data_IF_410959842797
#
_entry.id   IF_410959842797
#
_cell.length_a   1.000
_cell.length_b   1.000
_cell.length_c   1.000
_cell.angle_alpha   90.00
_cell.angle_beta   90.00
_cell.angle_gamma   90.00
#
_symmetry.space_group_name_H-M   'P 1'
#
loop_
_entity.id
_entity.type
_entity.pdbx_description
1 polymer ?
#
# COMPACT_ATOMS: atom_id res chain seq x y z
N UNK A 1 -27.22 7.71 -22.79
CA UNK A 1 -26.44 8.62 -21.70
C UNK A 1 -25.62 8.21 -21.01
N UNK A 2 -25.40 6.77 -20.75
CA UNK A 2 -23.64 6.09 -20.13
C UNK A 2 -23.50 5.12 -21.24
N UNK A 3 -23.57 5.89 -22.28
CA UNK A 3 -22.15 5.01 -23.65
C UNK A 3 -21.06 5.73 -23.34
N UNK A 4 -19.96 4.83 -23.70
CA UNK A 4 -18.58 4.57 -23.36
C UNK A 4 -17.54 3.75 -24.54
N UNK A 5 -16.42 4.43 -24.85
CA UNK A 5 -15.49 3.95 -25.66
C UNK A 5 -14.41 3.23 -24.92
N UNK A 6 -14.55 1.52 -25.86
CA UNK A 6 -13.48 0.98 -24.92
C UNK A 6 -12.42 0.93 -25.10
N UNK A 7 -11.39 1.29 -24.78
CA UNK A 7 -9.96 1.14 -24.95
C UNK A 7 -9.26 0.23 -24.50
N UNK A 8 -9.10 -0.91 -24.71
CA UNK A 8 -7.63 -2.03 -24.22
C UNK A 8 -6.04 -1.22 -24.42
N UNK A 9 -6.14 -1.43 -22.90
CA UNK A 9 -5.49 -1.23 -22.28
C UNK A 9 -4.19 -2.15 -22.17
N UNK A 10 -2.98 -2.43 -22.53
CA UNK A 10 -1.86 -3.47 -22.51
C UNK A 10 -1.38 -3.96 -21.03
N UNK A 11 -1.82 -4.99 -20.47
CA UNK A 11 -0.95 -4.95 -18.70
C UNK A 11 -0.17 -5.69 -19.08
N UNK A 12 0.21 -7.00 -19.97
CA UNK A 12 1.40 -7.13 -20.03
C UNK A 12 1.55 -8.36 -21.38
N UNK A 13 3.11 -8.56 -21.65
CA UNK A 13 3.21 -9.17 -22.94
C UNK A 13 3.04 -8.96 -24.25
N UNK A 14 1.85 -10.05 -24.80
CA UNK A 14 1.67 -9.45 -26.34
C UNK A 14 0.54 -8.68 -26.26
N UNK A 15 0.68 -7.64 -27.13
CA UNK A 15 -0.89 -7.12 -27.16
C UNK A 15 -2.12 -7.56 -28.13
N UNK A 16 -1.98 -8.77 -29.35
CA UNK A 16 -2.25 -9.16 -29.72
C UNK A 16 -3.69 -10.25 -28.86
N UNK A 17 -3.02 -10.65 -27.94
CA UNK A 17 -4.10 -11.18 -26.80
C UNK A 17 -4.54 -11.05 -26.13
N UNK A 18 -6.08 -11.26 -26.60
CA UNK A 18 -7.29 -10.23 -25.35
C UNK A 18 -6.97 -10.58 -23.69
N UNK A 19 -6.71 -11.53 -23.48
CA UNK A 19 -6.12 -11.53 -21.91
C UNK A 19 -5.43 -11.01 -21.65
N UNK A 20 -4.11 -10.49 -22.69
CA UNK A 20 -3.00 -9.50 -21.69
C UNK A 20 -3.54 -8.27 -21.75
N UNK A 21 -4.90 -7.67 -22.47
CA UNK A 21 -5.65 -6.21 -22.21
C UNK A 21 -6.75 -6.08 -21.41
N UNK A 22 -6.35 -4.78 -20.65
CA UNK A 22 -7.14 -4.24 -19.72
C UNK A 22 -7.82 -3.39 -20.29
N UNK A 23 -9.75 -3.59 -20.58
CA UNK A 23 -10.64 -2.72 -21.24
C UNK A 23 -10.92 -1.38 -20.29
N UNK A 24 -10.47 -0.63 -21.01
CA UNK A 24 -11.42 0.53 -20.60
C UNK A 24 -12.55 1.49 -21.09
N UNK A 25 -13.18 1.61 -20.73
CA UNK A 25 -14.69 2.22 -20.36
C UNK A 25 -14.36 3.56 -20.23
N UNK A 26 -14.15 4.31 -21.53
CA UNK A 26 -13.80 5.69 -21.45
C UNK A 26 -15.95 6.72 -21.27
N UNK A 27 -16.19 7.23 -20.55
CA UNK A 27 -17.45 7.60 -20.37
C UNK A 27 -17.31 8.83 -20.89
N UNK A 28 -19.21 8.90 -21.27
CA UNK A 28 -18.84 10.68 -21.73
C UNK A 28 -18.74 11.99 -20.33
N UNK A 29 -18.17 12.94 -20.39
CA UNK A 29 -18.14 14.57 -19.32
C UNK A 29 -19.67 14.05 -18.51
N UNK A 30 -20.49 14.02 -19.47
CA UNK A 30 -21.58 13.85 -18.75
C UNK A 30 -22.12 12.97 -17.67
N UNK A 31 -21.36 11.76 -17.86
CA UNK A 31 -21.44 10.57 -17.26
C UNK A 31 -20.99 10.40 -16.28
N UNK A 32 -19.55 11.17 -16.19
CA UNK A 32 -18.32 11.29 -15.15
C UNK A 32 -19.21 11.83 -14.26
N UNK A 33 -19.78 13.00 -14.58
CA UNK A 33 -19.91 14.25 -13.38
C UNK A 33 -21.94 13.39 -12.95
N UNK A 34 -22.55 12.30 -12.77
CA UNK A 34 -23.40 11.52 -12.63
C UNK A 34 -22.86 10.88 -11.91
N UNK A 35 -21.98 10.06 -12.02
CA UNK A 35 -21.11 8.75 -11.65
C UNK A 35 -20.74 9.41 -10.53
N UNK A 36 -19.77 11.06 -10.29
CA UNK A 36 -18.92 11.35 -9.11
C UNK A 36 -20.50 11.75 -7.91
N UNK A 37 -21.01 12.76 -8.71
CA UNK A 37 -22.28 13.29 -7.88
C UNK A 37 -23.27 12.01 -7.01
N UNK A 38 -23.65 10.56 -7.65
CA UNK A 38 -23.50 9.45 -7.20
C UNK A 38 -22.96 8.84 -6.00
N UNK A 39 -21.77 8.73 -6.20
CA UNK A 39 -20.21 8.56 -5.37
C UNK A 39 -20.58 9.00 -4.52
N UNK A 40 -20.49 10.46 -4.41
CA UNK A 40 -20.29 11.29 -3.27
C UNK A 40 -21.26 10.91 -2.29
N UNK A 41 -23.33 11.45 -2.73
CA UNK A 41 -23.72 11.04 -1.73
C UNK A 41 -23.59 9.84 -1.15
N UNK A 42 -23.70 8.60 -1.99
CA UNK A 42 -23.61 7.27 -1.17
C UNK A 42 -22.46 6.99 -0.68
N UNK A 43 -21.24 7.42 -1.05
CA UNK A 43 -20.33 7.38 0.59
C UNK A 43 -20.45 8.31 1.82
N UNK A 44 -20.76 9.45 1.45
CA UNK A 44 -21.69 10.11 2.30
C UNK A 44 -22.68 9.39 3.33
N UNK A 45 -23.46 8.60 2.85
CA UNK A 45 -24.70 7.48 3.51
C UNK A 45 -24.47 6.46 3.97
N UNK A 46 -23.09 5.63 3.26
CA UNK A 46 -22.16 4.65 4.01
C UNK A 46 -21.66 5.24 5.22
N UNK A 47 -20.86 6.19 5.47
CA UNK A 47 -20.18 6.28 6.34
C UNK A 47 -21.20 6.77 7.81
N UNK A 48 -21.93 7.63 7.09
CA UNK A 48 -22.72 8.15 8.11
C UNK A 48 -23.73 6.91 8.88
N UNK A 49 -24.16 5.91 8.11
CA UNK A 49 -24.53 4.50 9.06
C UNK A 49 -23.54 3.60 9.03
N UNK A 50 -22.21 3.80 9.19
CA UNK A 50 -21.50 2.86 9.21
C UNK A 50 -21.40 1.59 8.51
N UNK A 51 -21.79 1.80 7.92
CA UNK A 51 -22.09 0.71 6.73
C UNK A 51 -20.60 -0.18 6.16
N UNK A 52 -20.01 0.72 6.24
CA UNK A 52 -18.26 0.53 5.57
C UNK A 52 -17.35 -0.51 6.84
N UNK A 53 -17.25 -1.79 6.64
CA UNK A 53 -16.18 -2.39 7.28
C UNK A 53 -14.73 -1.47 7.63
N UNK A 54 -14.36 -1.76 9.03
CA UNK A 54 -13.48 -0.65 9.28
C UNK A 54 -11.73 -1.56 8.68
N UNK A 55 -11.94 -2.90 8.19
CA UNK A 55 -10.76 -3.23 7.68
C UNK A 55 -10.78 -3.26 5.95
N UNK A 56 -11.61 -2.09 5.39
CA UNK A 56 -11.58 -1.91 4.23
C UNK A 56 -10.74 -0.61 4.00
N UNK A 57 -9.84 -0.48 2.97
CA UNK A 57 -8.85 0.67 3.29
C UNK A 57 -9.30 1.51 1.99
N UNK A 58 -9.54 0.46 0.92
CA UNK A 58 -9.84 1.05 -0.53
C UNK A 58 -10.94 2.17 -0.70
N UNK A 59 -10.38 3.32 -1.27
CA UNK A 59 -11.60 3.85 -2.06
C UNK A 59 -12.30 4.71 -0.79
N UNK A 60 -11.85 4.47 0.41
CA UNK A 60 -12.20 5.57 1.45
C UNK A 60 -11.30 6.75 1.80
N UNK A 61 -12.82 8.10 1.67
CA UNK A 61 -11.54 9.36 2.32
C UNK A 61 -10.84 9.18 3.37
N UNK A 62 -9.35 9.84 3.29
CA UNK A 62 -8.44 9.70 4.50
C UNK A 62 -7.83 8.58 4.33
N UNK A 63 -8.45 6.91 4.10
CA UNK A 63 -7.27 6.22 4.05
C UNK A 63 -6.46 5.53 3.02
N UNK A 64 -5.08 5.47 2.85
CA UNK A 64 -4.18 5.23 2.57
C UNK A 64 -3.26 4.13 2.45
N UNK A 65 -2.49 3.54 0.95
CA UNK A 65 -1.48 2.11 1.10
C UNK A 65 -0.57 2.14 2.45
N UNK A 66 -0.47 2.89 3.81
CA UNK A 66 0.42 3.12 4.78
C UNK A 66 -0.32 2.11 5.79
N UNK A 67 -1.17 1.64 5.18
CA UNK A 67 -1.69 0.35 6.43
C UNK A 67 -1.02 -1.37 6.47
N UNK A 68 -0.16 -0.52 7.33
CA UNK A 68 0.78 -1.87 7.27
C UNK A 68 0.95 -2.03 8.94
N UNK A 69 0.38 -3.16 9.81
CA UNK A 69 0.65 -3.20 10.98
C UNK A 69 2.30 -3.84 11.21
N UNK A 70 3.14 -4.27 9.97
CA UNK A 70 3.77 -5.13 10.35
C UNK A 70 5.26 -4.81 11.17
N UNK A 71 5.21 -3.86 11.28
CA UNK A 71 6.26 -3.23 12.00
C UNK A 71 6.15 -3.12 13.24
N UNK A 72 5.12 -2.76 13.91
CA UNK A 72 4.19 -3.14 15.47
C UNK A 72 4.50 -4.55 15.83
N UNK A 73 4.25 -5.65 15.19
CA UNK A 73 4.19 -6.69 15.19
C UNK A 73 5.73 -7.29 15.37
N UNK A 74 6.65 -6.86 14.57
CA UNK A 74 8.10 -7.08 14.37
C UNK A 74 8.59 -6.46 15.71
N UNK A 75 8.63 -5.42 16.03
CA UNK A 75 8.70 -4.71 17.52
C UNK A 75 8.50 -5.57 18.74
N UNK A 76 7.18 -6.26 18.43
CA UNK A 76 6.66 -7.01 19.67
C UNK A 76 7.05 -8.36 19.58
N UNK A 77 8.57 -8.86 18.77
CA UNK A 77 9.31 -9.86 19.13
C UNK A 77 8.21 -11.01 18.30
N UNK A 78 6.88 -10.59 17.65
CA UNK A 78 6.80 -11.13 16.44
C UNK A 78 7.29 -11.87 15.09
N UNK A 79 6.64 -13.15 14.73
CA UNK A 79 6.68 -13.05 13.31
C UNK A 79 5.15 -12.83 12.75
N UNK A 80 5.19 -12.36 11.83
CA UNK A 80 3.80 -12.29 10.58
C UNK A 80 4.10 -12.91 9.43
N UNK A 81 2.88 -13.84 9.26
CA UNK A 81 2.33 -14.79 7.79
C UNK A 81 1.44 -13.54 7.43
N UNK A 82 1.72 -12.91 6.21
CA UNK A 82 1.27 -12.05 5.66
C UNK A 82 0.92 -13.35 3.96
N UNK A 83 -0.37 -13.35 3.76
CA UNK A 83 -0.78 -13.69 2.78
C UNK A 83 -1.23 -12.74 1.80
N UNK A 84 -0.94 -12.38 0.80
CA UNK A 84 -1.49 -11.49 -0.59
C UNK A 84 -2.15 -12.64 -1.37
N UNK A 85 -3.76 -12.05 -1.03
CA UNK A 85 -4.69 -12.87 -2.10
C UNK A 85 -5.27 -11.74 -3.57
N UNK A 86 -4.95 -12.77 -4.86
CA UNK A 86 -5.51 -12.19 -6.41
C UNK A 86 -6.63 -12.64 -6.41
N UNK A 87 -7.57 -11.61 -6.66
CA UNK A 87 -9.02 -12.18 -7.20
C UNK A 87 -8.51 -11.79 -8.41
N UNK A 88 -9.07 -13.12 -9.87
CA UNK A 88 -8.72 -13.02 -10.76
C UNK A 88 -10.48 -12.29 -11.66
N UNK A 89 -9.81 -11.06 -12.30
CA UNK A 89 -11.12 -10.12 -12.84
C UNK A 89 -12.35 -9.79 -12.28
N UNK A 90 -11.74 -9.17 -10.70
CA UNK A 90 -12.72 -8.76 -9.74
C UNK A 90 -13.96 -7.47 -10.05
N UNK A 91 -13.36 -7.12 -11.35
CA UNK A 91 -14.63 -6.21 -11.66
C UNK A 91 -15.39 -6.91 -12.92
N UNK A 92 -14.70 -7.65 -13.65
CA UNK A 92 -16.02 -8.53 -14.72
C UNK A 92 -16.45 -9.35 -13.79
N UNK A 93 -16.16 -10.00 -12.61
CA UNK A 93 -16.72 -11.42 -12.11
C UNK A 93 -18.00 -10.90 -11.42
N UNK A 94 -18.39 -9.79 -11.09
CA UNK A 94 -19.29 -9.04 -10.55
C UNK A 94 -20.69 -9.54 -10.77
N UNK A 95 -21.45 -10.13 -10.39
CA UNK A 95 -22.62 -10.53 -10.88
C UNK A 95 -23.63 -9.45 -10.03
N UNK A 96 -24.22 -8.97 -10.94
CA UNK A 96 -25.16 -7.55 -11.00
C UNK A 96 -26.16 -8.29 -9.95
N UNK A 97 -27.17 -9.11 -10.47
CA UNK A 97 -28.24 -9.73 -9.48
C UNK A 97 -27.57 -9.44 -7.93
N UNK A 98 -26.67 -10.49 -7.85
CA UNK A 98 -26.52 -10.52 -6.29
C UNK A 98 -25.82 -9.01 -5.92
N UNK A 99 -25.09 -8.45 -6.58
CA UNK A 99 -25.02 -7.03 -6.72
C UNK A 99 -26.13 -5.97 -5.98
N UNK A 100 -27.13 -6.10 -6.55
CA UNK A 100 -28.32 -5.17 -6.42
C UNK A 100 -29.10 -5.95 -4.86
N UNK A 101 -28.94 -6.68 -4.59
CA UNK A 101 -29.55 -7.49 -3.82
C UNK A 101 -28.64 -7.13 -2.31
N UNK A 102 -27.30 -7.06 -2.54
CA UNK A 102 -26.56 -6.48 -1.24
C UNK A 102 -26.81 -5.17 -1.36
N UNK A 103 -26.80 -3.78 -2.38
CA UNK A 103 -26.98 -3.09 -2.18
C UNK A 103 -28.77 -2.48 -1.20
N UNK A 104 -29.06 -3.27 -1.83
CA UNK A 104 -31.15 -2.99 -1.03
C UNK A 104 -31.04 -3.45 0.45
N UNK A 105 -30.22 -4.55 0.32
CA UNK A 105 -29.55 -4.96 2.53
C UNK A 105 -28.73 -3.89 3.06
N UNK A 106 -28.18 -2.94 1.93
CA UNK A 106 -27.55 -2.33 2.75
C UNK A 106 -28.29 -0.25 2.83
N UNK A 107 -29.53 -0.35 2.30
CA UNK A 107 -30.84 0.45 1.97
C UNK A 107 -30.41 1.39 1.10
N UNK A 108 -29.79 1.00 -0.06
CA UNK A 108 -29.43 1.63 -1.05
C UNK A 108 -30.66 1.45 -2.02
N UNK A 109 -30.93 2.68 -2.60
CA UNK A 109 -31.63 2.48 -3.89
C UNK A 109 -30.82 1.65 -5.02
N UNK A 110 -31.82 1.06 -5.63
CA UNK A 110 -31.35 0.07 -7.07
C UNK A 110 -30.46 0.94 -7.70
N UNK A 111 -30.03 1.98 -7.95
CA UNK A 111 -29.31 3.15 -8.19
C UNK A 111 -27.62 3.26 -8.41
N UNK A 112 -27.39 2.68 -7.34
CA UNK A 112 -26.21 2.90 -7.02
C UNK A 112 -24.97 1.94 -7.15
N UNK A 113 -23.98 1.76 -7.74
CA UNK A 113 -23.16 0.59 -7.41
C UNK A 113 -21.40 0.91 -7.60
N UNK A 114 -20.76 0.20 -6.70
CA UNK A 114 -19.66 -0.01 -6.38
C UNK A 114 -18.69 -0.44 -5.48
N UNK A 115 -18.99 -0.39 -4.30
CA UNK A 115 -18.42 -0.51 -3.34
C UNK A 115 -18.36 -1.29 -2.26
N UNK A 116 -19.86 -2.19 -2.47
CA UNK A 116 -20.06 -2.97 -1.52
C UNK A 116 -19.75 -4.51 -1.30
N UNK A 117 -19.57 -4.66 -2.19
CA UNK A 117 -19.22 -6.46 -3.08
C UNK A 117 -18.11 -7.16 -2.00
N UNK A 118 -17.01 -6.43 -1.64
CA UNK A 118 -16.32 -7.21 -0.49
C UNK A 118 -16.04 -6.18 0.42
N UNK A 119 -16.92 -5.51 0.83
CA UNK A 119 -17.49 -5.11 2.27
C UNK A 119 -17.75 -6.10 3.42
N UNK A 120 -17.96 -7.18 2.50
CA UNK A 120 -18.04 -8.60 4.16
C UNK A 120 -17.17 -9.75 3.59
N UNK A 121 -16.07 -9.44 3.16
CA UNK A 121 -14.95 -10.46 2.96
C UNK A 121 -14.29 -10.60 4.51
N UNK A 122 -13.84 -9.44 5.06
CA UNK A 122 -13.29 -8.95 6.57
C UNK A 122 -13.61 -9.44 7.70
N UNK A 123 -15.26 -10.32 7.77
CA UNK A 123 -15.48 -10.57 8.61
C UNK A 123 -15.64 -12.38 8.37
N UNK A 124 -15.17 -13.13 7.73
CA UNK A 124 -14.95 -14.09 7.40
C UNK A 124 -13.90 -14.72 7.91
N UNK A 125 -12.69 -14.48 8.83
CA UNK A 125 -12.04 -14.92 9.15
C UNK A 125 -11.80 -15.42 10.51
N UNK A 126 -11.24 -16.42 11.35
CA UNK A 126 -11.18 -16.78 12.85
C UNK A 126 -9.96 -16.08 13.09
N UNK A 127 -8.73 -16.58 12.78
CA UNK A 127 -6.92 -16.32 13.70
C UNK A 127 -6.60 -15.18 13.02
N UNK A 128 -6.63 -15.04 11.62
CA UNK A 128 -5.95 -13.78 10.87
C UNK A 128 -6.89 -12.40 11.14
N UNK A 129 -6.04 -11.34 10.55
CA UNK A 129 -6.61 -9.72 10.39
C UNK A 129 -6.67 -10.07 9.06
N UNK A 130 -7.85 -9.60 8.09
CA UNK A 130 -8.15 -9.57 6.70
C UNK A 130 -8.33 -7.78 6.47
N UNK A 131 -7.31 -7.48 5.71
CA UNK A 131 -7.35 -6.39 5.01
C UNK A 131 -7.49 -5.69 3.62
N UNK A 132 -8.54 -5.82 3.23
CA UNK A 132 -8.28 -5.32 1.98
C UNK A 132 -8.40 -3.74 1.07
N UNK A 133 -8.03 -3.49 0.18
CA UNK A 133 -7.93 -3.17 -0.85
C UNK A 133 -8.54 -3.11 -2.01
N UNK A 134 -9.93 -2.65 -1.96
CA UNK A 134 -10.92 -3.57 -3.36
C UNK A 134 -10.65 -4.38 -3.83
N UNK A 135 -9.94 -5.07 -4.40
CA UNK A 135 -9.65 -6.44 -5.20
C UNK A 135 -8.25 -6.93 -4.54
N UNK A 136 -7.46 -5.98 -4.13
CA UNK A 136 -6.12 -6.77 -3.53
C UNK A 136 -6.74 -7.08 -1.85
N UNK A 137 -6.56 -8.43 -1.87
CA UNK A 137 -7.01 -8.77 -0.08
C UNK A 137 -5.73 -9.13 0.36
N UNK A 138 -5.45 -9.44 1.80
CA UNK A 138 -4.19 -9.45 2.51
C UNK A 138 -4.51 -9.98 4.17
N UNK A 139 -3.89 -11.47 4.20
CA UNK A 139 -4.21 -11.98 5.59
C UNK A 139 -3.33 -11.75 6.41
N UNK A 140 -2.97 -11.11 7.33
CA UNK A 140 -2.21 -11.13 8.53
C UNK A 140 -2.02 -12.22 9.40
N UNK A 141 -1.24 -12.45 9.92
CA UNK A 141 -1.65 -13.55 11.32
C UNK A 141 -0.09 -13.08 12.21
N UNK A 142 0.19 -12.74 13.11
CA UNK A 142 0.96 -12.47 13.56
C UNK A 142 0.86 -13.63 14.83
N UNK A 143 2.15 -14.06 15.21
CA UNK A 143 2.68 -15.27 15.81
C UNK A 143 4.08 -15.18 16.59
N UNK A 144 4.16 -15.90 17.97
CA UNK A 144 5.28 -15.77 18.66
C UNK A 144 6.17 -17.20 17.76
N UNK A 145 7.70 -17.23 17.48
CA UNK A 145 8.36 -18.77 17.24
C UNK A 145 7.88 -20.40 18.15
N UNK A 146 7.40 -19.98 19.25
CA UNK A 146 6.92 -21.06 20.01
C UNK A 146 5.65 -21.39 19.45
N UNK A 147 4.83 -20.80 18.82
CA UNK A 147 3.13 -21.31 18.51
C UNK A 147 3.62 -21.49 17.18
N UNK A 148 4.76 -21.73 16.39
CA UNK A 148 4.56 -22.34 14.67
C UNK A 148 3.34 -23.59 14.47
N UNK A 149 3.58 -24.13 15.35
CA UNK A 149 2.92 -25.71 14.76
C UNK A 149 1.32 -25.23 14.50
N UNK A 150 0.86 -24.47 15.20
CA UNK A 150 -0.74 -24.41 14.79
C UNK A 150 -0.83 -23.30 13.48
N UNK A 151 0.67 -22.91 13.35
CA UNK A 151 0.44 -21.31 11.80
C UNK A 151 -0.18 -22.74 10.84
N UNK A 152 0.03 -23.41 10.05
CA UNK A 152 -0.35 -24.10 8.95
C UNK A 152 -2.18 -24.47 9.20
N UNK A 153 -2.34 -24.51 9.88
CA UNK A 153 -3.78 -24.72 10.24
C UNK A 153 -4.75 -24.26 9.99
N UNK A 154 -4.06 -23.06 11.12
CA UNK A 154 -4.70 -21.68 11.25
C UNK A 154 -4.94 -20.75 10.26
N UNK A 155 -4.14 -20.94 9.23
CA UNK A 155 -3.86 -19.92 7.67
C UNK A 155 -4.62 -20.68 6.83
N UNK A 156 -4.67 -22.42 7.04
CA UNK A 156 -5.65 -22.88 6.03
C UNK A 156 -7.43 -22.61 6.21
N UNK A 157 -7.32 -23.32 7.48
CA UNK A 157 -8.94 -22.54 8.02
C UNK A 157 -9.35 -21.32 7.48
N UNK A 158 -8.47 -20.22 7.67
CA UNK A 158 -8.77 -18.98 7.61
C UNK A 158 -9.22 -18.65 5.67
N UNK A 159 -8.05 -19.00 5.08
CA UNK A 159 -8.01 -19.54 3.71
C UNK A 159 -9.05 -19.91 3.20
N UNK A 160 -9.91 -21.54 3.40
CA UNK A 160 -11.05 -22.07 3.49
C UNK A 160 -11.86 -21.16 3.42
N UNK A 161 -12.20 -20.51 4.58
CA UNK A 161 -13.30 -19.81 4.72
C UNK A 161 -13.31 -18.46 3.98
N UNK A 162 -12.36 -17.50 3.55
CA UNK A 162 -12.16 -16.80 2.76
C UNK A 162 -12.86 -17.35 1.14
N UNK A 163 -12.37 -18.33 0.56
CA UNK A 163 -12.33 -19.27 -0.62
C UNK A 163 -13.86 -19.65 -0.59
N UNK A 164 -14.48 -20.17 0.70
CA UNK A 164 -16.27 -20.06 0.10
C UNK A 164 -17.05 -18.91 0.55
N UNK A 165 -16.74 -17.57 0.92
CA UNK A 165 -16.82 -16.66 0.84
C UNK A 165 -17.30 -15.74 -0.17
N UNK A 166 -16.13 -15.81 -1.23
CA UNK A 166 -15.50 -15.75 -2.44
C UNK A 166 -16.62 -16.46 -3.16
N UNK A 167 -16.35 -17.87 -2.92
CA UNK A 167 -17.49 -18.51 -4.07
C UNK A 167 -18.82 -18.36 -3.59
N UNK A 168 -19.24 -17.65 -2.37
CA UNK A 168 -20.55 -17.21 -2.08
C UNK A 168 -20.97 -15.89 -2.80
N UNK A 169 -19.77 -15.10 -2.80
CA UNK A 169 -20.03 -14.05 -3.53
C UNK A 169 -19.38 -14.05 -4.90
N UNK A 170 -19.71 -15.35 -6.06
CA UNK A 170 -19.35 -15.91 -7.20
C UNK A 170 -17.76 -14.64 -7.65
N UNK A 171 -17.12 -14.37 -6.34
CA UNK A 171 -15.39 -14.33 -6.51
C UNK A 171 -14.65 -15.21 -6.83
N UNK A 172 -14.41 -14.89 -8.26
CA UNK A 172 -12.98 -16.35 -8.30
C UNK A 172 -11.11 -15.88 -7.96
N UNK A 173 -10.78 -16.44 -6.98
CA UNK A 173 -9.68 -16.45 -6.28
C UNK A 173 -8.80 -17.04 -7.34
N UNK A 174 -7.19 -16.26 -7.85
CA UNK A 174 -6.17 -16.79 -7.82
C UNK A 174 -5.11 -17.60 -7.42
N UNK A 175 -5.24 -18.81 -6.91
CA UNK A 175 -4.21 -19.47 -6.20
C UNK A 175 -2.49 -19.32 -6.55
N UNK A 176 -2.49 -19.55 -7.77
CA UNK A 176 -1.08 -19.04 -8.28
C UNK A 176 -0.61 -18.04 -8.33
N UNK A 177 -1.38 -17.02 -8.33
CA UNK A 177 -0.99 -15.52 -8.28
C UNK A 177 -1.00 -15.24 -6.84
N UNK A 178 -1.71 -15.79 -5.65
CA UNK A 178 -1.27 -15.95 -4.34
C UNK A 178 -0.03 -15.59 -3.95
N UNK A 179 0.33 -15.03 -2.77
CA UNK A 179 1.64 -15.20 -2.74
C UNK A 179 1.49 -14.80 -1.31
N UNK A 180 2.52 -15.98 -0.60
CA UNK A 180 2.68 -16.37 0.98
C UNK A 180 3.91 -15.64 1.51
N UNK A 181 4.00 -15.02 2.54
CA UNK A 181 5.46 -14.52 2.83
C UNK A 181 5.59 -14.44 4.46
N UNK A 182 6.67 -14.94 4.96
CA UNK A 182 7.14 -14.74 6.24
C UNK A 182 7.71 -13.32 6.54
N UNK A 183 7.35 -12.59 7.76
CA UNK A 183 7.94 -11.36 7.84
C UNK A 183 7.95 -11.19 9.53
N UNK A 184 9.82 -10.83 9.43
CA UNK A 184 10.29 -10.65 10.99
C UNK A 184 11.81 -10.59 11.11
N UNK A 185 12.42 -10.28 12.45
CA UNK A 185 13.53 -10.64 12.54
C UNK A 185 14.64 -11.71 11.84
N UNK A 186 15.33 -11.28 11.65
CA UNK A 186 16.49 -12.56 10.95
C UNK A 186 16.91 -13.31 12.11
N UNK A 187 16.90 -13.86 13.73
CA UNK A 187 17.00 -14.45 14.37
C UNK A 187 15.63 -15.17 14.90
N UNK A 188 14.66 -14.62 14.60
CA UNK A 188 13.05 -15.43 14.79
C UNK A 188 12.95 -16.23 13.68
N UNK A 189 13.26 -15.51 11.91
CA UNK A 189 13.18 -16.20 11.31
C UNK A 189 13.79 -17.82 10.87
N UNK A 190 15.20 -17.63 11.20
CA UNK A 190 16.07 -18.90 11.66
C UNK A 190 16.03 -19.95 12.33
N UNK A 191 14.73 -19.56 13.36
CA UNK A 191 14.33 -20.48 14.47
C UNK A 191 12.87 -21.55 14.04
N UNK A 192 12.68 -21.16 12.33
CA UNK A 192 11.47 -21.46 12.08
C UNK A 192 11.69 -23.12 11.26
N UNK A 193 10.49 -23.89 11.09
CA UNK A 193 10.83 -25.18 10.49
C UNK A 193 11.53 -24.49 8.65
N UNK A 194 12.15 -25.23 7.79
CA UNK A 194 12.63 -24.91 6.62
C UNK A 194 11.92 -25.21 5.38
N UNK A 195 10.57 -26.18 5.76
CA UNK A 195 9.41 -26.27 5.08
C UNK A 195 8.22 -25.40 5.10
N UNK A 196 7.75 -24.57 5.60
CA UNK A 196 6.49 -23.67 5.70
C UNK A 196 5.66 -23.75 4.35
N UNK A 197 5.24 -24.65 3.92
CA UNK A 197 3.99 -24.87 2.92
C UNK A 197 3.12 -24.47 4.04
N UNK A 198 1.65 -24.08 2.53
CA UNK A 198 0.44 -23.98 2.68
C UNK A 198 -0.22 -24.32 1.54
N UNK A 199 -1.31 -24.96 1.88
CA UNK A 199 -2.01 -25.59 0.55
C UNK A 199 -3.57 -24.39 0.98
N UNK A 200 -3.24 -23.94 -0.27
CA UNK A 200 -5.01 -23.06 -0.63
C UNK A 200 -5.46 -23.60 -1.58
N UNK A 201 -6.35 -24.50 -1.85
CA UNK A 201 -7.22 -24.86 -2.81
C UNK A 201 -6.94 -26.03 -3.66
N UNK A 202 -6.40 -26.14 -4.73
CA UNK A 202 -5.64 -27.05 -5.43
C UNK A 202 -4.04 -27.04 -5.35
N UNK A 203 -3.36 -25.75 -5.06
CA UNK A 203 -2.47 -25.19 -5.33
C UNK A 203 -1.58 -25.55 -3.79
N UNK A 204 -0.19 -25.73 -3.74
CA UNK A 204 0.95 -25.99 -2.51
C UNK A 204 1.74 -24.53 -2.80
N UNK A 205 1.70 -23.36 -1.90
CA UNK A 205 2.04 -22.16 -2.35
C UNK A 205 3.66 -22.36 -1.05
N UNK A 206 4.50 -21.89 -1.51
CA UNK A 206 5.89 -21.80 -0.79
C UNK A 206 5.95 -20.41 -0.34
N UNK A 207 6.75 -19.94 0.84
CA UNK A 207 6.88 -18.55 1.51
C UNK A 207 8.14 -18.28 -0.03
N UNK A 208 7.97 -16.33 0.05
CA UNK A 208 8.87 -16.32 -1.18
C UNK A 208 9.69 -15.36 0.14
N UNK A 209 10.00 -14.82 -0.36
CA UNK A 209 11.08 -13.30 0.46
C UNK A 209 10.83 -12.01 0.09
N UNK A 210 9.85 -12.11 -1.10
CA UNK A 210 9.92 -10.52 -1.43
C UNK A 210 8.29 -10.36 -2.10
N UNK A 211 7.36 -9.62 -1.58
CA UNK A 211 5.61 -9.29 -2.55
C UNK A 211 5.94 -8.30 -2.93
N UNK A 212 4.94 -7.61 -4.02
CA UNK A 212 4.49 -6.68 -4.26
C UNK A 212 3.14 -5.89 -3.24
N UNK A 213 2.93 -5.27 -2.76
CA UNK A 213 1.36 -4.69 -1.85
C UNK A 213 1.53 -3.35 -1.79
N UNK A 214 -0.08 -3.09 -2.73
CA UNK A 214 -0.03 -1.06 -3.00
C UNK A 214 1.43 -1.05 -3.99
N UNK A 215 1.79 -0.82 -4.38
CA UNK A 215 2.86 -0.80 -5.40
C UNK A 215 4.22 -0.21 -4.66
N UNK A 216 4.23 -1.14 -3.33
CA UNK A 216 5.94 -0.83 -2.26
C UNK A 216 6.10 -2.20 -2.42
N UNK A 217 7.17 -2.75 -3.09
CA UNK A 217 7.82 -4.26 -2.25
C UNK A 217 8.89 -4.54 -1.00
N UNK A 218 7.86 -5.32 -0.57
CA UNK A 218 8.10 -5.70 0.78
C UNK A 218 8.91 -6.91 0.68
N UNK A 219 9.79 -7.00 1.46
CA UNK A 219 10.81 -7.95 1.88
C UNK A 219 10.61 -8.54 3.61
N UNK A 220 10.98 -10.01 3.86
CA UNK A 220 10.69 -10.19 5.00
C UNK A 220 11.46 -9.88 6.36
N UNK A 221 12.91 -9.38 5.99
CA UNK A 221 13.18 -8.50 7.75
C UNK A 221 12.62 -6.91 7.27
N UNK A 222 11.70 -6.36 6.23
CA UNK A 222 11.46 -5.26 6.15
C UNK A 222 12.80 -4.34 5.69
N UNK A 223 13.98 -4.41 5.33
CA UNK A 223 14.82 -3.89 4.96
C UNK A 223 14.40 -2.63 3.52
N UNK A 224 13.23 -3.31 3.00
CA UNK A 224 13.14 -2.21 1.49
C UNK A 224 14.17 -2.02 0.41
N UNK A 225 15.60 -3.31 0.56
CA UNK A 225 16.51 -3.32 -0.15
C UNK A 225 16.30 -3.98 -1.31
N UNK A 226 15.08 -4.58 -2.01
CA UNK A 226 14.76 -4.62 -3.31
C UNK A 226 13.97 -3.69 -4.01
N UNK A 227 12.78 -3.27 -2.76
CA UNK A 227 12.11 -1.70 -2.90
C UNK A 227 12.57 -0.84 -3.96
N UNK A 228 13.94 -0.29 -2.80
CA UNK A 228 14.99 0.49 -3.40
C UNK A 228 15.71 0.27 -4.54
N UNK A 229 16.12 -0.76 -5.10
CA UNK A 229 16.75 -0.83 -6.13
C UNK A 229 15.84 -1.05 -7.20
N UNK A 230 15.19 -1.72 -7.34
CA UNK A 230 13.65 -1.13 -8.29
C UNK A 230 13.20 -0.12 -8.42
N UNK A 231 13.26 0.69 -7.39
CA UNK A 231 12.84 2.19 -7.53
C UNK A 231 13.82 3.21 -8.50
N UNK A 232 14.79 2.78 -7.72
CA UNK A 232 16.02 3.67 -8.50
C UNK A 232 16.15 3.47 -9.98
N UNK A 233 16.26 2.00 -9.98
CA UNK A 233 16.09 1.31 -11.45
C UNK A 233 15.45 2.22 -12.12
N UNK A 234 14.40 2.56 -11.94
CA UNK A 234 13.31 3.22 -12.99
C UNK A 234 13.41 4.56 -13.11
N UNK A 235 13.89 5.43 -11.52
CA UNK A 235 14.16 6.76 -11.67
C UNK A 235 15.32 6.74 -12.78
N UNK A 236 16.26 6.07 -12.31
CA UNK A 236 17.77 6.55 -13.36
C UNK A 236 17.35 6.35 -14.80
N UNK A 237 16.34 5.24 -15.32
CA UNK A 237 15.97 4.69 -16.53
C UNK A 237 15.27 6.38 -17.11
N UNK A 238 14.08 7.01 -15.96
CA UNK A 238 13.35 7.80 -16.81
C UNK A 238 14.54 9.22 -16.60
N UNK A 239 15.30 9.47 -15.93
CA UNK A 239 16.44 10.41 -15.53
C UNK A 239 17.06 10.40 -17.13
N UNK A 240 18.11 9.20 -17.58
CA UNK A 240 18.51 8.88 -18.47
C UNK A 240 17.98 9.65 -20.10
N UNK A 241 16.38 9.05 -20.13
CA UNK A 241 15.95 9.39 -21.03
C UNK A 241 16.03 10.83 -21.38
N UNK A 242 15.12 11.54 -19.85
CA UNK A 242 15.27 12.89 -20.00
C UNK A 242 16.41 14.09 -20.31
N UNK A 243 17.27 13.12 -19.27
CA UNK A 243 18.85 13.77 -20.01
C UNK A 243 19.06 14.13 -21.57
N UNK A 244 18.94 13.37 -22.11
CA UNK A 244 18.77 13.27 -23.75
C UNK A 244 17.91 14.23 -24.58
N UNK A 245 17.15 14.29 -23.85
CA UNK A 245 16.51 15.30 -24.61
C UNK A 245 15.97 16.88 -23.72
N UNK A 246 17.04 17.18 -22.80
CA UNK A 246 16.83 18.24 -21.78
C UNK A 246 16.66 19.78 -22.59
N UNK A 247 17.57 19.48 -23.66
CA UNK A 247 18.12 20.69 -24.51
C UNK A 247 16.63 21.09 -24.98
N UNK A 248 15.22 20.34 -24.70
CA UNK A 248 14.15 20.67 -25.87
C UNK A 248 13.28 21.70 -24.70
N UNK A 249 13.43 21.59 -23.71
CA UNK A 249 12.91 22.00 -21.96
C UNK A 249 13.90 23.37 -21.68
N UNK A 250 12.89 24.49 -20.79
CA UNK A 250 13.81 25.53 -20.16
C UNK A 250 13.62 24.69 -18.96
N UNK A 251 14.21 25.34 -17.95
CA UNK A 251 14.68 25.23 -16.95
C UNK A 251 13.12 24.74 -15.79
N UNK A 252 12.07 25.54 -16.03
CA UNK A 252 11.13 25.26 -15.16
C UNK A 252 10.41 24.10 -15.72
N UNK A 253 9.81 23.85 -17.18
CA UNK A 253 9.35 22.63 -17.39
C UNK A 253 10.61 21.29 -17.10
N UNK A 254 11.59 21.62 -17.25
CA UNK A 254 12.29 20.49 -16.98
C UNK A 254 12.29 19.92 -15.58
N UNK A 255 11.97 20.82 -14.63
CA UNK A 255 11.66 21.04 -12.74
C UNK A 255 10.68 20.29 -12.58
N UNK A 256 9.77 20.21 -13.52
CA UNK A 256 7.62 19.77 -13.45
C UNK A 256 8.39 18.47 -13.79
N UNK A 257 9.07 18.25 -14.74
CA UNK A 257 9.03 16.76 -15.92
C UNK A 257 9.87 16.37 -14.73
N UNK A 258 10.33 15.99 -13.91
CA UNK A 258 11.54 15.59 -13.56
C UNK A 258 10.87 15.52 -11.79
N UNK A 259 10.09 16.28 -11.57
CA UNK A 259 9.28 16.30 -9.93
C UNK A 259 8.09 15.02 -10.37
N UNK A 260 7.64 15.13 -11.74
CA UNK A 260 6.21 14.32 -11.74
C UNK A 260 6.27 13.18 -12.13
N UNK A 261 7.43 13.06 -12.75
CA UNK A 261 8.64 11.23 -13.21
C UNK A 261 9.23 10.39 -12.14
N UNK A 262 9.69 11.23 -11.61
CA UNK A 262 10.92 11.06 -10.76
C UNK A 262 10.56 11.16 -9.07
N UNK A 263 10.43 12.10 -9.00
CA UNK A 263 10.74 12.74 -7.45
C UNK A 263 9.55 12.33 -6.55
N UNK A 264 8.43 12.47 -7.53
CA UNK A 264 7.02 11.84 -6.91
C UNK A 264 6.83 10.56 -6.90
N UNK A 265 7.21 9.78 -7.75
CA UNK A 265 7.80 7.97 -7.62
C UNK A 265 8.59 7.91 -6.57
N UNK A 266 9.85 8.32 -6.26
CA UNK A 266 11.04 8.30 -5.44
C UNK A 266 10.92 8.67 -3.76
N UNK A 267 9.61 9.27 -3.73
CA UNK A 267 8.87 9.48 -2.87
C UNK A 267 7.43 8.68 -2.12
N UNK A 268 7.05 8.36 -3.50
CA UNK A 268 5.70 7.36 -3.08
C UNK A 268 5.59 6.40 -1.42
N UNK A 269 4.81 6.32 -0.44
CA UNK A 269 4.61 6.35 0.40
C UNK A 269 5.52 5.49 1.11
N UNK A 270 6.58 6.50 1.25
CA UNK A 270 7.89 6.90 2.03
C UNK A 270 8.31 6.86 3.46
N UNK A 271 7.13 7.15 3.94
CA UNK A 271 6.18 7.38 5.54
C UNK A 271 6.76 5.87 5.73
N UNK A 272 6.43 4.69 5.07
CA UNK A 272 6.73 2.95 5.65
C UNK A 272 7.81 2.59 5.63
N UNK A 273 8.95 3.20 4.23
CA UNK A 273 10.00 2.56 4.03
C UNK A 273 11.09 3.23 4.52
N UNK A 274 11.00 4.46 5.25
CA UNK A 274 12.26 5.12 5.27
C UNK A 274 13.14 5.20 6.46
N UNK A 275 12.80 4.14 7.34
CA UNK A 275 13.65 3.10 8.00
C UNK A 275 14.59 2.42 7.69
N UNK A 276 14.70 2.51 5.87
CA UNK A 276 15.95 1.90 5.22
C UNK A 276 17.13 2.05 6.01
N UNK A 277 17.98 0.91 5.64
CA UNK A 277 19.45 1.56 5.69
C UNK A 277 20.00 2.55 5.33
N UNK A 278 21.14 3.01 5.65
CA UNK A 278 22.10 4.33 5.65
C UNK A 278 22.47 4.21 3.57
N UNK A 279 23.21 3.04 3.27
CA UNK A 279 23.18 2.31 1.97
C UNK A 279 22.20 2.57 1.07
N UNK A 280 20.60 2.23 1.64
CA UNK A 280 20.26 2.77 0.42
C UNK A 280 19.19 4.35 0.46
N UNK A 281 19.52 4.85 1.16
CA UNK A 281 19.33 6.27 1.47
C UNK A 281 20.72 6.81 0.60
N UNK A 282 21.68 6.39 0.89
CA UNK A 282 22.59 6.61 -0.13
C UNK A 282 22.59 6.73 -1.57
N UNK A 283 21.77 5.70 -2.14
CA UNK A 283 21.34 5.29 -3.48
C UNK A 283 20.41 6.23 -4.03
N UNK A 284 19.24 6.62 -3.21
CA UNK A 284 18.15 7.45 -3.39
C UNK A 284 18.78 9.01 -3.56
N UNK A 285 19.86 9.12 -2.46
CA UNK A 285 20.96 9.92 -3.25
C UNK A 285 21.28 10.52 -4.08
N UNK A 286 21.80 9.95 -4.91
CA UNK A 286 22.81 9.56 -6.08
C UNK A 286 21.71 10.26 -7.28
N UNK A 287 20.64 9.56 -6.97
CA UNK A 287 19.07 9.63 -7.84
C UNK A 287 19.12 10.98 -8.04
N UNK A 288 18.83 11.60 -7.30
CA UNK A 288 18.27 13.18 -6.37
C UNK A 288 19.74 14.27 -7.38
N UNK A 289 20.65 13.59 -7.20
CA UNK A 289 21.95 14.88 -7.09
C UNK A 289 21.95 14.38 -9.08
N UNK A 290 21.81 13.54 -9.94
CA UNK A 290 21.56 13.59 -11.06
C UNK A 290 20.38 13.89 -11.38
N UNK A 291 19.53 14.15 -11.13
CA UNK A 291 18.24 14.70 -11.45
C UNK A 291 18.56 16.23 -11.30
N UNK A 292 18.69 16.78 -9.92
CA UNK A 292 19.37 17.92 -9.76
C UNK A 292 20.39 18.71 -10.92
N UNK A 293 21.27 17.60 -11.17
CA UNK A 293 22.68 18.42 -12.50
C UNK A 293 22.02 18.58 -13.67
N UNK A 294 20.65 17.37 -13.91
CA UNK A 294 20.09 17.86 -15.34
C UNK A 294 19.30 19.04 -15.29
N UNK A 295 19.04 18.97 -14.17
CA UNK A 295 17.51 20.77 -14.01
C UNK A 295 18.78 21.85 -13.94
N UNK A 296 20.08 21.72 -13.19
CA UNK A 296 20.59 23.17 -12.65
C UNK A 296 22.30 23.14 -13.61
N UNK A 297 22.28 22.24 -14.79
CA UNK A 297 23.61 22.17 -15.74
C UNK A 297 24.74 21.98 -14.94
N UNK A 298 24.66 21.81 -14.03
CA UNK A 298 25.94 21.11 -12.62
C UNK A 298 26.59 20.27 -12.90
N UNK A 299 28.29 20.78 -13.64
CA UNK A 299 28.62 19.98 -14.08
C UNK A 299 28.74 18.15 -13.42
N UNK A 300 29.83 17.27 -13.75
CA UNK A 300 29.42 16.12 -13.45
C UNK A 300 30.19 15.60 -11.90
N UNK A 301 31.32 16.47 -12.03
CA UNK A 301 32.32 16.51 -10.79
C UNK A 301 31.92 17.53 -9.17
N UNK A 302 31.41 18.75 -9.80
CA UNK A 302 31.27 20.02 -9.22
C UNK A 302 30.26 19.57 -8.13
N UNK A 303 29.89 20.05 -6.90
CA UNK A 303 29.98 19.87 -5.72
C UNK A 303 27.76 19.89 -5.87
N UNK A 304 27.72 19.16 -5.37
CA UNK A 304 25.70 19.49 -6.02
C UNK A 304 25.05 20.18 -4.84
N UNK A 305 25.53 20.22 -3.74
CA UNK A 305 24.63 21.82 -2.53
C UNK A 305 24.20 22.85 -3.34
N UNK A 306 24.85 23.32 -4.57
CA UNK A 306 24.78 24.76 -4.82
C UNK A 306 23.50 24.87 -5.74
N UNK A 307 23.22 23.54 -6.35
CA UNK A 307 22.01 23.14 -7.02
C UNK A 307 20.57 22.64 -6.16
N UNK A 308 21.06 22.11 -4.64
CA UNK A 308 20.04 21.81 -4.08
C UNK A 308 19.72 23.00 -3.57
N UNK A 309 20.25 24.00 -3.30
CA UNK A 309 19.52 25.40 -2.91
C UNK A 309 18.60 26.20 -3.86
N UNK A 310 19.32 26.04 -5.24
CA UNK A 310 18.95 26.37 -6.13
C UNK A 310 17.56 26.26 -6.42
N UNK A 311 16.99 24.92 -6.15
CA UNK A 311 16.17 24.14 -6.11
C UNK A 311 14.88 23.92 -5.23
N UNK A 312 15.49 24.41 -3.95
CA UNK A 312 14.56 23.96 -2.63
C UNK A 312 14.97 23.35 -2.28
N UNK A 313 15.20 22.13 -2.68
CA UNK A 313 15.55 20.39 -2.20
C UNK A 313 16.30 20.55 -1.27
N UNK A 314 15.61 19.18 -0.37
CA UNK A 314 16.32 18.91 0.69
C UNK A 314 16.75 18.02 0.36
N UNK A 315 18.20 17.40 1.16
CA UNK A 315 18.82 16.30 0.65
C UNK A 315 17.89 15.09 1.00
N UNK A 316 17.67 13.38 0.57
CA UNK A 316 16.77 12.55 0.43
C UNK A 316 16.55 12.22 2.14
N UNK A 317 17.54 12.53 2.97
CA UNK A 317 17.41 12.06 4.37
C UNK A 317 16.99 12.91 4.93
N UNK A 318 16.65 14.14 4.78
CA UNK A 318 15.60 15.46 5.51
C UNK A 318 14.76 15.45 4.85
N UNK A 319 14.36 15.16 3.57
CA UNK A 319 13.19 14.66 2.99
C UNK A 319 11.76 14.15 3.51
N UNK A 320 12.81 12.71 3.60
CA UNK A 320 11.83 11.72 4.27
C UNK A 320 11.89 11.96 5.67
N UNK A 321 13.05 12.47 7.01
CA UNK A 321 12.21 12.92 8.03
C UNK A 321 11.79 14.21 7.95
N UNK A 322 11.19 15.08 6.78
CA UNK A 322 10.31 15.78 6.71
C UNK A 322 8.53 15.20 6.92
N UNK A 323 8.84 13.96 5.53
CA UNK A 323 7.66 13.46 5.59
C UNK A 323 6.67 12.58 6.51
N UNK A 324 7.97 11.81 7.08
CA UNK A 324 7.65 11.33 8.57
C UNK A 324 6.98 12.60 9.89
N UNK A 325 7.86 13.91 9.78
CA UNK A 325 6.83 14.46 10.55
C UNK A 325 5.52 15.31 10.31
N UNK A 326 5.53 15.27 8.89
CA UNK A 326 3.96 15.98 8.41
C UNK A 326 2.97 14.90 8.45
N UNK A 327 3.64 13.33 8.54
CA UNK A 327 2.66 11.81 9.00
C UNK A 327 2.04 12.20 10.18
N UNK A 328 2.93 12.52 11.03
CA UNK A 328 3.28 12.82 12.80
C UNK A 328 2.02 13.57 13.03
N UNK A 329 2.67 14.81 12.46
CA UNK A 329 1.49 16.00 12.59
C UNK A 329 0.17 15.65 12.17
N UNK A 330 -0.46 14.62 11.06
CA UNK A 330 -1.51 14.64 10.59
C UNK A 330 -1.77 13.69 11.76
N UNK A 331 -1.60 12.44 12.36
CA UNK A 331 -1.66 11.57 13.24
C UNK A 331 -2.28 12.46 14.68
N UNK A 332 -1.43 13.40 15.17
CA UNK A 332 -1.37 13.91 16.37
C UNK A 332 -3.09 15.23 16.14
N UNK A 333 -3.08 15.53 15.00
CA UNK A 333 -4.28 16.62 14.97
C UNK A 333 -5.11 16.42 14.22
N UNK A 334 -5.16 14.05 14.02
CA UNK A 334 -6.85 13.71 13.98
C UNK A 334 -7.03 14.07 12.46
N UNK A 335 -6.15 14.60 11.55
CA UNK A 335 -6.26 14.52 9.94
C UNK A 335 -5.63 13.35 9.09
N UNK A 336 -5.13 12.28 9.96
CA UNK A 336 -5.17 11.12 9.57
C UNK A 336 -6.00 10.50 10.37
N UNK A 337 -6.42 8.99 9.47
CA UNK A 337 -7.25 7.77 9.90
C UNK A 337 -7.36 7.63 11.33
N UNK A 338 -8.28 7.29 12.20
CA UNK A 338 -8.46 6.78 13.51
C UNK A 338 -7.17 5.85 14.09
N UNK A 339 -7.13 4.89 12.83
CA UNK A 339 -6.32 3.64 13.52
C UNK A 339 -4.84 3.89 13.38
N UNK A 340 -4.43 4.93 12.75
CA UNK A 340 -2.99 5.83 12.54
C UNK A 340 -2.50 6.52 14.16
N UNK A 341 -3.53 7.58 14.19
CA UNK A 341 -4.01 8.57 15.33
C UNK A 341 -3.69 7.72 16.86
N UNK A 342 -4.24 6.66 16.60
CA UNK A 342 -4.61 5.54 17.89
C UNK A 342 -3.16 4.93 18.76
N UNK A 343 -1.91 4.97 17.79
CA UNK A 343 -0.38 4.59 17.68
C UNK A 343 -0.02 5.59 18.97
N UNK A 344 -0.81 7.06 18.39
CA UNK A 344 -0.18 7.86 19.16
C UNK A 344 -0.78 8.00 20.28
N UNK A 345 -0.60 7.96 21.79
CA UNK A 345 -0.22 8.10 23.45
C UNK A 345 -0.08 9.24 23.73
N UNK A 346 -0.69 10.09 24.18
CA UNK A 346 -0.28 10.86 25.19
C UNK A 346 -0.33 11.05 26.59
N UNK A 347 0.67 11.66 27.36
CA UNK A 347 0.81 11.18 28.68
C UNK A 347 -0.26 11.24 29.43
N UNK A 348 -0.86 12.29 29.30
CA UNK A 348 -2.79 12.43 29.84
C UNK A 348 -3.51 11.58 29.67
N UNK A 349 -3.06 10.60 28.79
CA UNK A 349 -4.17 9.80 28.54
C UNK A 349 -3.37 8.02 29.53
N UNK A 350 -2.58 8.31 29.81
CA UNK A 350 -1.90 7.20 30.47
C UNK A 350 -1.92 7.52 32.24
N UNK A 351 -1.81 8.84 32.39
CA UNK A 351 -1.79 9.13 33.77
C UNK A 351 -2.30 10.59 34.08
N UNK A 352 -2.90 11.17 35.03
CA UNK A 352 -3.42 12.28 36.01
C UNK A 352 -2.52 13.78 36.07
N UNK A 353 -0.97 12.80 36.51
CA UNK A 353 -0.45 13.89 37.10
C UNK A 353 0.03 15.01 36.08
N UNK A 354 -0.34 15.98 36.81
CA UNK A 354 -0.94 17.45 36.17
C UNK A 354 1.36 18.50 36.16
N UNK A 355 1.85 17.87 35.00
CA UNK A 355 3.01 18.33 34.44
C UNK A 355 3.11 18.99 33.73
N UNK A 356 4.35 20.08 33.55
CA UNK A 356 4.43 20.94 32.26
C UNK A 356 4.76 20.17 30.74
N UNK A 357 4.59 18.82 30.95
CA UNK A 357 4.63 17.73 29.45
C UNK A 357 3.49 16.68 29.88
N UNK A 358 2.10 17.06 30.41
CA UNK A 358 0.66 16.38 30.13
C UNK A 358 0.10 16.22 29.16
N UNK A 359 0.15 17.42 28.26
CA UNK A 359 -0.13 17.39 26.48
C UNK A 359 1.09 16.08 25.47
N UNK A 360 2.32 16.22 26.10
CA UNK A 360 3.44 15.37 25.30
C UNK A 360 3.00 13.78 24.99
N UNK A 361 3.42 13.54 23.91
CA UNK A 361 3.55 12.63 23.32
C UNK A 361 4.43 11.52 24.50
N UNK A 362 4.06 10.05 24.63
CA UNK A 362 4.47 9.25 25.17
C UNK A 362 5.57 8.61 24.15
N UNK A 363 6.56 8.80 24.74
CA UNK A 363 7.76 8.23 24.25
C UNK A 363 7.99 6.69 24.68
N UNK A 364 7.31 5.47 23.95
CA UNK A 364 7.55 4.14 23.94
C UNK A 364 9.05 3.58 24.47
N UNK A 365 9.33 3.01 25.09
CA UNK A 365 10.20 2.56 25.47
C UNK A 365 11.06 1.84 25.06
N UNK A 366 12.20 1.87 23.90
CA UNK A 366 12.79 0.92 22.93
C UNK A 366 14.01 0.95 23.91
N UNK A 367 14.67 -0.16 23.63
CA UNK A 367 15.96 -0.76 23.80
C UNK A 367 16.85 -0.47 22.08
N UNK A 368 17.39 0.69 22.10
CA UNK A 368 18.62 1.42 21.83
C UNK A 368 19.27 0.82 21.72
N UNK A 369 19.67 -0.19 20.57
CA UNK A 369 20.97 -0.69 20.76
C UNK A 369 21.99 -0.03 20.86
N UNK A 370 22.82 -0.56 21.69
CA UNK A 370 24.21 0.06 22.36
C UNK A 370 25.43 -0.40 21.43
#
# INVERSE_FOLDING_TARGET
WKEAEVIPLLKDGNHEEASNNRPLSLLTFLSKICEKVALNQFGSYLMKNKKLSTHQSGNKKHHSCETLNLLTAMDGKLVTALILIDLSKAFDSVNHNFLLTKLSNVGASPSVVKCIYTNDLPSSVHHSKLESYVDDSKILLSFTVANVDCLKQQLEEDLYLIANSCSENELLINPGKTKYMLIGTRQNLQQLPVDMTINFLNETITPVSFAKDLGMTIDSYLTYDQHITILVSSCMNSLCQISRVKKCFDKEALTLIVSALVMNKMFYVSTVWSNTSSTNIKKLQLVQNFACRIITNIGKFDHISPGLRELNWLPVKEQLLLREAIMMYKCVNELAPHYLSDLFTKRSDIHQRDARSHDSLQIPLYKTSA
#
